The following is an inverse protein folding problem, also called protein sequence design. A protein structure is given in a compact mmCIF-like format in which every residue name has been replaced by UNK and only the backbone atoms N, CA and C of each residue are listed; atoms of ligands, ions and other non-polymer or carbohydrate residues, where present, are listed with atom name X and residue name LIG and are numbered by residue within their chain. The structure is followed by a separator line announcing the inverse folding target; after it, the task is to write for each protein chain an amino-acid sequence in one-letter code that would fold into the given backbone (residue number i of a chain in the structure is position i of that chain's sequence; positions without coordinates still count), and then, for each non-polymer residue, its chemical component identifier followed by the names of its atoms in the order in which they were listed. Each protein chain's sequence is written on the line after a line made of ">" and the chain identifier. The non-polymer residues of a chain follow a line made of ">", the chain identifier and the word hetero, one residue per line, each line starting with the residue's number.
data_IF_687692902084
#
_entry.id   IF_687692902084
#
_cell.length_a   1.000
_cell.length_b   1.000
_cell.length_c   1.000
_cell.angle_alpha   90.00
_cell.angle_beta   90.00
_cell.angle_gamma   90.00
#
_symmetry.space_group_name_H-M   'P 1'
#
loop_
_entity.id
_entity.type
_entity.pdbx_description
1 polymer ?
#
# COMPACT_ATOMS: atom_id res chain seq x y z
N UNK A 1 16.16 29.14 6.72
CA UNK A 1 15.62 28.39 6.56
C UNK A 1 15.80 26.69 7.00
N UNK A 2 16.98 26.59 6.18
CA UNK A 2 17.58 24.79 6.26
C UNK A 2 18.18 24.57 7.22
N UNK A 3 18.44 25.76 8.24
CA UNK A 3 19.91 25.72 9.50
C UNK A 3 18.30 25.72 10.33
N UNK A 4 16.76 25.98 10.48
CA UNK A 4 16.31 25.97 11.81
C UNK A 4 15.66 24.57 12.18
N UNK A 5 15.66 24.64 13.48
CA UNK A 5 15.18 23.14 13.87
C UNK A 5 14.53 22.70 13.61
N UNK A 6 12.75 23.02 13.09
CA UNK A 6 11.69 22.27 12.06
C UNK A 6 12.63 21.72 10.56
N UNK A 7 13.61 22.82 10.06
CA UNK A 7 13.84 21.96 9.07
C UNK A 7 14.83 20.47 8.71
N UNK A 8 15.89 20.65 9.81
CA UNK A 8 16.59 20.17 10.62
C UNK A 8 15.89 18.35 10.89
N UNK A 9 15.10 18.10 11.62
CA UNK A 9 13.95 17.45 11.77
C UNK A 9 13.01 17.08 10.42
N UNK A 10 13.00 18.06 9.83
CA UNK A 10 12.52 17.15 8.66
C UNK A 10 13.51 16.78 7.59
N UNK A 11 14.31 17.24 7.65
CA UNK A 11 15.87 16.07 7.00
C UNK A 11 15.88 15.02 7.84
N UNK A 12 16.10 15.04 9.03
CA UNK A 12 16.08 13.39 9.33
C UNK A 12 14.58 12.68 9.35
N UNK A 13 13.21 13.09 9.28
CA UNK A 13 12.21 12.18 9.02
C UNK A 13 12.32 12.02 7.46
N UNK A 14 12.05 12.75 6.52
CA UNK A 14 11.88 13.25 5.12
C UNK A 14 12.68 13.12 4.41
N UNK A 15 14.17 13.24 5.15
CA UNK A 15 15.35 13.63 4.10
C UNK A 15 15.62 14.75 3.03
N UNK A 16 17.12 14.80 2.90
CA UNK A 16 17.10 16.47 2.18
C UNK A 16 16.74 17.02 1.16
N UNK A 17 16.29 16.09 0.46
CA UNK A 17 15.79 16.49 -0.94
C UNK A 17 13.76 17.01 -1.01
N UNK A 18 13.48 16.04 -0.13
CA UNK A 18 12.00 16.76 0.17
C UNK A 18 11.81 17.57 1.02
N UNK A 19 12.73 17.69 1.94
CA UNK A 19 12.69 19.24 2.51
C UNK A 19 13.14 20.19 1.95
N UNK A 20 13.62 20.28 1.25
CA UNK A 20 13.95 21.37 0.43
C UNK A 20 12.85 21.55 -0.89
N UNK A 21 12.46 20.68 -1.06
CA UNK A 21 11.03 21.03 -2.53
C UNK A 21 9.74 21.38 -1.10
N UNK A 22 9.71 21.23 -0.11
CA UNK A 22 8.72 21.89 1.02
C UNK A 22 8.61 23.43 1.18
N UNK A 23 10.26 23.69 1.15
CA UNK A 23 10.86 24.80 1.91
C UNK A 23 10.59 25.42 0.50
N UNK A 24 10.71 24.80 -0.99
CA UNK A 24 10.92 25.97 -2.19
C UNK A 24 9.36 26.05 -2.48
N UNK A 25 8.07 25.29 -2.09
CA UNK A 25 6.59 25.17 -2.12
C UNK A 25 6.68 26.74 -0.95
N UNK A 26 6.99 26.71 -0.18
CA UNK A 26 6.63 27.44 1.11
C UNK A 26 6.91 29.16 0.11
N UNK A 27 8.24 28.81 -0.15
CA UNK A 27 8.68 30.42 -0.35
C UNK A 27 7.79 30.96 -2.15
N UNK A 28 7.23 30.28 -2.51
CA UNK A 28 6.85 29.98 -4.02
C UNK A 28 5.50 30.57 -3.70
N UNK A 29 4.69 29.91 -2.38
CA UNK A 29 3.16 30.23 -2.13
C UNK A 29 3.41 31.86 -1.57
N UNK A 30 4.60 32.46 -0.77
CA UNK A 30 4.32 33.35 -0.16
C UNK A 30 4.84 34.44 -0.81
N UNK A 31 5.68 34.11 -2.25
CA UNK A 31 5.69 35.08 -3.44
C UNK A 31 4.24 35.64 -4.28
N UNK A 32 3.79 34.55 -4.69
CA UNK A 32 2.35 34.59 -5.22
C UNK A 32 1.60 35.22 -4.44
N UNK A 33 1.57 34.85 -3.07
CA UNK A 33 0.60 35.67 -2.39
C UNK A 33 0.94 37.35 -2.05
N UNK A 34 2.21 37.72 -2.31
CA UNK A 34 2.82 38.72 -2.22
C UNK A 34 2.10 39.55 -3.61
N UNK A 35 2.87 39.06 -4.66
CA UNK A 35 2.33 39.19 -5.96
C UNK A 35 0.93 39.59 -5.96
N UNK A 36 -0.05 38.80 -5.28
CA UNK A 36 -1.48 38.92 -5.35
C UNK A 36 -2.36 40.16 -4.62
N UNK A 37 -1.56 40.49 -3.91
CA UNK A 37 -1.79 41.96 -2.79
C UNK A 37 -2.37 41.24 -1.24
N UNK A 38 -2.03 40.12 -0.86
CA UNK A 38 -2.66 38.99 -0.36
C UNK A 38 -1.41 39.35 0.84
N UNK A 39 -0.42 39.68 0.87
CA UNK A 39 0.46 39.70 2.34
C UNK A 39 0.82 41.59 1.74
N UNK A 40 0.28 42.71 2.61
CA UNK A 40 0.24 44.14 2.61
C UNK A 40 1.60 44.74 3.37
N UNK A 41 1.75 44.10 4.34
CA UNK A 41 2.76 44.23 5.17
C UNK A 41 4.41 43.59 5.45
N UNK A 42 5.54 43.93 6.11
CA UNK A 42 6.64 43.50 5.89
C UNK A 42 6.71 42.50 7.09
N UNK A 43 6.05 42.66 8.06
CA UNK A 43 6.44 41.84 9.00
C UNK A 43 5.78 40.50 9.18
N UNK A 44 4.58 40.26 8.08
CA UNK A 44 4.01 38.93 7.15
C UNK A 44 4.98 38.30 6.91
N UNK A 45 6.46 38.46 6.61
CA UNK A 45 7.95 38.14 5.85
C UNK A 45 8.67 38.07 6.45
N UNK A 46 8.70 38.37 7.87
CA UNK A 46 9.45 37.94 9.48
C UNK A 46 9.69 36.77 9.09
N UNK A 47 10.56 35.86 9.14
CA UNK A 47 11.50 34.55 9.33
C UNK A 47 10.78 33.84 9.66
N UNK A 48 10.00 34.50 11.78
CA UNK A 48 9.31 33.45 12.40
C UNK A 48 8.22 32.80 11.79
N UNK A 49 7.21 33.79 11.21
CA UNK A 49 6.27 33.62 10.52
C UNK A 49 6.20 32.79 8.89
N UNK A 50 7.49 32.84 8.24
CA UNK A 50 7.55 31.96 7.26
C UNK A 50 8.24 30.59 7.35
N UNK A 51 8.74 30.80 9.15
CA UNK A 51 8.77 28.95 9.33
C UNK A 51 7.26 28.38 9.91
N UNK A 52 6.90 29.40 10.37
CA UNK A 52 5.65 28.51 10.88
C UNK A 52 4.49 28.37 9.69
N UNK A 53 4.36 28.95 8.91
CA UNK A 53 3.67 28.08 7.02
C UNK A 53 4.65 27.13 7.09
N UNK A 54 5.93 26.94 6.53
CA UNK A 54 6.54 25.95 6.53
C UNK A 54 5.88 25.04 7.41
N UNK A 55 6.22 24.98 8.75
CA UNK A 55 5.92 24.31 9.09
C UNK A 55 4.12 23.61 9.21
N UNK A 56 3.13 24.37 8.87
CA UNK A 56 2.14 24.02 8.43
C UNK A 56 1.79 23.13 7.44
N UNK A 57 2.66 23.59 6.45
CA UNK A 57 2.70 22.78 5.07
C UNK A 57 3.60 21.62 5.28
N UNK A 58 4.72 21.82 6.42
CA UNK A 58 4.88 20.41 6.62
C UNK A 58 4.17 19.32 7.48
N UNK A 59 3.03 19.98 8.36
CA UNK A 59 1.57 18.84 9.16
C UNK A 59 0.84 18.11 7.76
N UNK A 60 0.50 19.20 6.59
CA UNK A 60 -0.51 18.73 5.71
C UNK A 60 0.30 17.90 5.02
N UNK A 61 1.88 17.95 4.63
CA UNK A 61 2.47 16.65 4.14
C UNK A 61 1.92 15.65 4.90
N UNK A 62 2.42 15.64 6.30
CA UNK A 62 2.51 14.49 6.91
C UNK A 62 1.54 13.85 7.45
N UNK A 63 0.22 14.24 7.03
CA UNK A 63 -1.32 14.49 7.43
C UNK A 63 -1.46 13.37 6.01
N UNK A 64 -1.03 13.72 4.65
CA UNK A 64 -1.72 13.04 3.62
C UNK A 64 -0.76 11.36 3.55
N UNK A 65 0.19 11.24 4.91
CA UNK A 65 0.56 9.89 4.83
C UNK A 65 -0.42 8.23 5.55
N UNK A 66 0.11 7.46 5.52
CA UNK A 66 -0.87 6.44 5.73
C UNK A 66 -0.77 6.98 7.39
N UNK A 67 -1.79 6.84 8.19
CA UNK A 67 -1.82 6.90 9.21
C UNK A 67 -2.86 5.99 9.88
N UNK A 68 -2.55 5.55 11.00
CA UNK A 68 -3.36 4.68 12.13
C UNK A 68 -4.69 4.90 12.42
N UNK A 69 -5.83 4.29 11.92
CA UNK A 69 -7.20 4.87 12.17
C UNK A 69 -7.72 3.99 12.84
N UNK A 70 -8.76 4.34 13.77
CA UNK A 70 -9.40 3.45 14.56
C UNK A 70 -11.22 3.27 13.85
N UNK A 71 -11.10 1.97 13.15
CA UNK A 71 -12.26 1.70 12.65
C UNK A 71 -13.49 0.96 13.46
N UNK A 72 -14.43 2.22 13.76
CA UNK A 72 -15.54 2.31 14.47
C UNK A 72 -17.21 1.66 13.75
N UNK A 73 -16.64 0.89 12.47
CA UNK A 73 -17.76 0.96 11.05
C UNK A 73 -18.58 0.09 11.92
N UNK A 74 -18.00 -0.88 12.46
CA UNK A 74 -18.77 -2.60 12.83
C UNK A 74 -18.61 -3.48 11.79
N UNK A 75 -18.03 -3.10 10.43
CA UNK A 75 -17.18 -3.85 9.80
C UNK A 75 -15.60 -4.41 9.72
N UNK A 76 -15.48 -5.75 10.23
CA UNK A 76 -13.97 -5.76 10.66
C UNK A 76 -12.85 -6.36 9.24
N UNK A 77 -13.49 -6.44 8.21
CA UNK A 77 -12.79 -6.40 6.67
C UNK A 77 -13.52 -5.09 6.14
N UNK A 78 -12.57 -4.36 6.30
CA UNK A 78 -13.62 -2.50 5.73
C UNK A 78 -12.22 -2.67 4.83
N UNK A 79 -12.87 -2.59 3.61
CA UNK A 79 -11.87 -2.69 2.33
C UNK A 79 -10.83 -1.25 2.10
N UNK A 80 -11.29 0.10 2.56
CA UNK A 80 -10.78 1.49 2.67
C UNK A 80 -9.83 1.57 3.76
N UNK A 81 -10.21 0.70 4.97
CA UNK A 81 -9.53 0.78 6.10
C UNK A 81 -8.14 -0.06 6.41
N UNK A 82 -7.39 -1.05 5.24
CA UNK A 82 -6.96 -1.77 5.31
C UNK A 82 -6.89 -3.45 5.50
N UNK A 83 -8.45 -3.34 5.82
CA UNK A 83 -9.07 -5.06 6.01
C UNK A 83 -8.64 -5.28 7.22
N UNK A 84 -8.03 -6.77 7.50
CA UNK A 84 -7.87 -7.09 8.76
C UNK A 84 -6.22 -7.13 9.12
N UNK A 85 -5.98 -6.31 10.12
CA UNK A 85 -5.09 -6.10 11.05
C UNK A 85 -4.05 -7.60 11.38
N UNK A 86 -3.02 -7.35 10.73
CA UNK A 86 -2.55 -9.15 11.49
C UNK A 86 -2.10 -8.57 13.06
N UNK A 87 -1.92 -9.82 13.80
CA UNK A 87 -1.03 -9.96 14.72
C UNK A 87 0.15 -9.58 15.27
N UNK A 88 0.67 -9.55 16.69
CA UNK A 88 1.52 -8.48 16.96
C UNK A 88 2.51 -10.30 16.67
N UNK A 89 2.49 -11.13 17.22
CA UNK A 89 3.06 -12.13 15.98
C UNK A 89 3.90 -12.35 14.96
N UNK A 90 2.55 -12.26 13.94
CA UNK A 90 2.73 -12.54 12.74
C UNK A 90 3.76 -11.57 12.20
N UNK A 91 3.54 -9.92 12.67
CA UNK A 91 4.24 -9.00 12.36
C UNK A 91 5.72 -8.51 12.65
N UNK A 92 6.31 -9.41 13.84
CA UNK A 92 6.97 -9.45 14.52
C UNK A 92 8.01 -10.63 13.84
N UNK A 93 7.48 -11.71 13.30
CA UNK A 93 8.00 -12.84 12.45
C UNK A 93 8.41 -12.14 11.57
N UNK A 94 7.48 -11.30 10.58
CA UNK A 94 7.57 -10.54 8.98
C UNK A 94 8.95 -10.09 8.83
N UNK A 95 8.85 -8.88 10.16
CA UNK A 95 9.99 -7.98 10.09
C UNK A 95 10.85 -8.63 10.28
N UNK A 96 11.19 -9.70 11.01
CA UNK A 96 12.25 -10.44 11.67
C UNK A 96 13.11 -11.21 10.23
N UNK A 97 12.05 -11.45 9.46
CA UNK A 97 11.90 -12.05 7.88
C UNK A 97 12.53 -10.71 6.89
N UNK A 98 12.09 -9.54 6.81
CA UNK A 98 12.26 -8.80 6.35
C UNK A 98 13.63 -7.90 6.21
N UNK A 99 13.91 -7.71 7.72
CA UNK A 99 14.90 -7.29 7.99
C UNK A 99 16.38 -8.08 7.95
N UNK A 100 16.27 -9.27 7.39
CA UNK A 100 17.32 -10.43 7.48
C UNK A 100 17.42 -10.90 5.88
N UNK A 101 19.02 -11.92 5.57
CA UNK A 101 18.60 -12.42 4.33
C UNK A 101 18.49 -13.50 5.36
N UNK A 102 16.85 -14.34 4.12
CA UNK A 102 16.26 -15.54 4.08
C UNK A 102 16.29 -16.53 3.22
N UNK A 103 16.17 -17.90 3.54
CA UNK A 103 16.37 -18.99 2.85
C UNK A 103 15.00 -19.41 1.81
N UNK A 104 14.31 -18.20 1.41
CA UNK A 104 12.71 -18.38 0.67
C UNK A 104 13.08 -18.84 -0.39
N UNK A 105 14.12 -18.71 -1.22
CA UNK A 105 14.31 -19.66 -2.45
C UNK A 105 15.44 -20.56 -2.02
N UNK A 106 15.68 -21.33 -1.09
CA UNK A 106 17.04 -21.82 -0.72
C UNK A 106 16.99 -22.56 0.37
N UNK A 107 17.00 -23.90 -0.37
CA UNK A 107 17.46 -25.44 0.69
C UNK A 107 18.69 -25.53 1.31
N UNK A 108 18.77 -25.14 2.73
CA UNK A 108 19.96 -24.87 3.23
C UNK A 108 20.17 -26.45 3.38
N UNK A 109 19.86 -27.31 3.76
CA UNK A 109 20.40 -28.94 3.48
C UNK A 109 20.73 -29.02 2.58
N UNK A 110 20.52 -29.02 1.27
CA UNK A 110 21.14 -29.20 0.05
C UNK A 110 22.02 -28.79 -0.77
N UNK A 111 21.75 -27.13 -0.43
CA UNK A 111 22.69 -26.48 -0.74
C UNK A 111 22.17 -25.69 -2.05
N UNK A 112 20.66 -26.05 -2.83
CA UNK A 112 20.27 -25.53 -3.61
C UNK A 112 18.61 -25.12 -3.50
N UNK A 113 18.68 -24.55 -5.19
CA UNK A 113 17.74 -23.51 -5.17
C UNK A 113 15.84 -24.46 -4.74
N UNK A 114 15.47 -24.03 -4.12
CA UNK A 114 13.88 -24.24 -3.28
C UNK A 114 12.86 -23.41 -4.00
N UNK A 115 11.49 -24.07 -3.73
CA UNK A 115 10.69 -23.46 -4.46
C UNK A 115 10.08 -22.56 -2.64
N UNK A 116 9.54 -21.49 -2.88
CA UNK A 116 8.63 -20.31 -2.08
C UNK A 116 6.92 -21.46 -1.66
N UNK A 117 6.78 -21.60 -2.69
CA UNK A 117 5.42 -22.74 -2.80
C UNK A 117 5.46 -23.56 -1.46
N UNK A 118 7.16 -24.03 -1.56
CA UNK A 118 6.91 -25.62 -0.56
C UNK A 118 6.53 -24.50 0.89
N UNK A 119 6.77 -23.73 1.37
CA UNK A 119 6.77 -23.33 2.65
C UNK A 119 5.24 -22.89 3.08
N UNK A 120 4.17 -22.87 2.64
CA UNK A 120 2.97 -22.81 2.43
C UNK A 120 1.93 -24.13 2.37
N UNK A 121 2.32 -25.02 1.13
CA UNK A 121 1.84 -26.28 0.73
C UNK A 121 1.29 -26.90 1.90
N UNK A 122 2.34 -27.62 2.76
CA UNK A 122 1.71 -28.60 3.34
C UNK A 122 0.90 -27.82 4.81
N UNK A 123 0.52 -26.86 4.84
CA UNK A 123 0.21 -26.08 5.76
C UNK A 123 -1.52 -25.89 5.05
N UNK A 124 -1.58 -25.40 3.99
CA UNK A 124 -2.50 -25.45 3.33
C UNK A 124 -3.03 -26.52 2.82
N UNK A 125 -2.67 -27.78 2.37
CA UNK A 125 -3.04 -29.16 1.96
C UNK A 125 -3.88 -29.42 3.41
N UNK A 126 -3.18 -29.63 4.69
CA UNK A 126 -3.47 -29.93 5.71
C UNK A 126 -4.65 -29.06 6.49
N UNK A 127 -4.71 -27.75 6.02
CA UNK A 127 -6.31 -27.13 6.94
C UNK A 127 -7.49 -27.37 5.94
N UNK A 128 -7.42 -27.72 4.32
CA UNK A 128 -7.90 -27.43 3.15
C UNK A 128 -8.52 -29.20 3.11
N UNK A 129 -7.67 -30.07 3.29
CA UNK A 129 -8.23 -31.59 2.27
C UNK A 129 -7.39 -31.23 0.97
N UNK A 130 -7.03 -30.12 0.64
CA UNK A 130 -6.54 -30.57 -1.11
C UNK A 130 -5.60 -31.48 -1.10
N UNK A 131 -5.11 -31.98 -2.27
CA UNK A 131 -4.02 -32.65 -2.34
C UNK A 131 -2.74 -32.03 -3.23
N UNK A 132 -2.98 -30.85 -3.12
CA UNK A 132 -1.77 -29.41 -3.80
C UNK A 132 -2.48 -28.39 -3.43
N UNK A 133 -1.43 -27.33 -3.11
CA UNK A 133 -1.93 -25.93 -2.77
C UNK A 133 -1.09 -24.79 -3.36
N UNK A 134 -1.31 -23.81 -4.18
CA UNK A 134 -0.70 -22.32 -4.75
C UNK A 134 -1.11 -21.68 -4.07
N UNK A 135 -0.53 -20.34 -3.45
CA UNK A 135 -0.44 -18.90 -3.27
C UNK A 135 -0.21 -17.82 -4.50
N UNK A 136 -1.44 -17.17 -4.56
CA UNK A 136 -1.07 -16.04 -4.88
C UNK A 136 -1.52 -14.64 -4.39
N UNK A 137 -1.14 -13.75 -4.99
CA UNK A 137 -0.76 -12.61 -3.97
C UNK A 137 -2.63 -12.11 -3.42
N UNK A 138 -3.38 -12.27 -4.31
CA UNK A 138 -4.77 -11.68 -4.45
C UNK A 138 -6.00 -12.86 -4.92
N UNK A 139 -7.37 -12.69 -4.26
CA UNK A 139 -8.60 -13.58 -5.23
C UNK A 139 -8.37 -13.46 -6.61
N UNK A 140 -8.03 -11.99 -7.12
CA UNK A 140 -8.36 -12.01 -8.45
C UNK A 140 -7.56 -12.87 -9.71
N UNK A 141 -6.03 -13.20 -9.08
CA UNK A 141 -5.20 -13.80 -9.42
C UNK A 141 -5.50 -15.05 -9.38
N UNK A 142 -6.08 -15.33 -8.17
CA UNK A 142 -6.93 -16.73 -7.82
C UNK A 142 -7.87 -17.14 -9.13
N UNK A 143 -8.71 -16.51 -9.38
CA UNK A 143 -9.96 -16.70 -10.14
C UNK A 143 -9.41 -16.72 -11.40
N UNK A 144 -8.47 -15.78 -11.90
CA UNK A 144 -7.93 -16.13 -12.79
C UNK A 144 -7.06 -17.18 -13.31
N UNK A 145 -6.14 -17.14 -12.53
CA UNK A 145 -5.38 -18.74 -13.38
C UNK A 145 -6.25 -19.91 -12.89
N UNK A 146 -6.83 -20.20 -11.96
CA UNK A 146 -7.69 -21.55 -12.83
C UNK A 146 -9.04 -20.87 -13.48
N UNK A 147 -9.18 -19.94 -14.16
CA UNK A 147 -9.83 -19.85 -15.28
C UNK A 147 -9.24 -19.92 -16.46
N UNK A 148 -8.09 -20.01 -16.66
CA UNK A 148 -7.06 -19.70 -18.03
C UNK A 148 -6.32 -20.95 -17.67
N UNK A 149 -6.68 -21.94 -16.49
CA UNK A 149 -5.95 -23.01 -16.63
C UNK A 149 -7.31 -24.25 -17.11
N UNK A 150 -8.27 -24.07 -16.65
CA UNK A 150 -9.19 -24.75 -16.68
C UNK A 150 -10.25 -24.70 -18.19
N UNK A 151 -10.73 -23.79 -17.95
CA UNK A 151 -11.94 -22.75 -18.80
C UNK A 151 -11.35 -22.04 -19.92
N UNK A 152 -10.15 -22.07 -20.44
CA UNK A 152 -9.90 -21.43 -21.55
C UNK A 152 -10.75 -21.50 -22.88
N UNK A 153 -11.29 -21.00 -23.50
CA UNK A 153 -12.29 -20.92 -24.44
C UNK A 153 -13.57 -21.93 -24.20
N UNK A 154 -13.87 -22.01 -23.21
CA UNK A 154 -14.75 -23.02 -22.51
C UNK A 154 -15.83 -21.77 -22.26
N UNK A 155 -17.31 -22.38 -21.44
CA UNK A 155 -18.07 -21.83 -20.94
C UNK A 155 -17.86 -21.46 -19.83
N UNK A 156 -18.25 -20.66 -18.98
CA UNK A 156 -18.59 -20.82 -17.75
C UNK A 156 -19.64 -20.30 -16.83
N UNK A 157 -20.51 -20.89 -16.27
CA UNK A 157 -21.72 -20.09 -15.44
C UNK A 157 -21.63 -19.53 -14.55
N UNK A 158 -22.04 -18.14 -13.98
CA UNK A 158 -21.92 -17.84 -12.62
C UNK A 158 -23.03 -17.33 -12.48
N UNK A 159 -23.59 -17.57 -11.37
CA UNK A 159 -25.03 -16.90 -11.05
C UNK A 159 -25.26 -14.96 -10.87
N UNK A 160 -25.86 -14.62 -11.27
CA UNK A 160 -25.31 -12.78 -11.46
C UNK A 160 -25.56 -12.32 -10.12
N UNK A 161 -26.13 -13.35 -8.50
CA UNK A 161 -25.40 -12.56 -7.37
C UNK A 161 -24.18 -12.74 -7.10
N UNK A 162 -23.20 -13.12 -8.02
CA UNK A 162 -21.55 -13.55 -7.65
C UNK A 162 -21.11 -12.52 -8.09
N UNK A 163 -21.61 -11.66 -9.94
CA UNK A 163 -21.37 -10.96 -9.97
C UNK A 163 -21.10 -9.61 -9.54
N UNK A 164 -19.82 -9.72 -8.49
CA UNK A 164 -19.94 -8.22 -7.53
C UNK A 164 -18.44 -7.64 -8.50
N UNK A 165 -19.26 -6.15 -7.67
CA UNK A 165 -17.36 -5.30 -7.94
C UNK A 165 -17.53 -4.92 -6.48
N UNK A 166 -16.06 -5.43 -5.97
CA UNK A 166 -15.10 -5.59 -4.78
C UNK A 166 -14.25 -4.59 -5.07
N UNK A 167 -14.44 -3.39 -4.37
CA UNK A 167 -13.17 -2.13 -4.06
C UNK A 167 -13.27 -1.38 -5.27
N UNK A 168 -14.09 -0.86 -6.03
CA UNK A 168 -14.10 -0.40 -6.85
C UNK A 168 -13.33 -0.24 -8.13
N UNK A 169 -12.74 -1.46 -8.19
CA UNK A 169 -11.99 -1.73 -9.64
C UNK A 169 -11.99 -3.27 -10.02
N UNK A 170 -12.13 -4.04 -8.61
CA UNK A 170 -12.37 -5.53 -9.00
C UNK A 170 -13.62 -6.04 -9.89
N UNK A 171 -13.60 -6.21 -11.35
CA UNK A 171 -15.10 -6.99 -11.71
C UNK A 171 -14.81 -8.27 -11.57
N UNK A 172 -15.75 -9.06 -11.06
CA UNK A 172 -15.87 -10.97 -11.75
C UNK A 172 -15.76 -10.70 -13.15
N UNK A 173 -16.85 -10.31 -14.12
CA UNK A 173 -16.78 -10.54 -15.03
C UNK A 173 -15.58 -9.82 -15.91
N UNK A 174 -14.66 -8.89 -15.95
CA UNK A 174 -13.50 -8.21 -16.53
C UNK A 174 -12.34 -9.32 -16.20
N UNK A 175 -12.47 -10.04 -15.35
CA UNK A 175 -11.47 -11.16 -14.85
C UNK A 175 -11.74 -12.62 -15.75
N UNK A 176 -12.86 -13.02 -15.75
CA UNK A 176 -13.42 -13.97 -16.90
C UNK A 176 -12.90 -13.73 -18.07
N UNK A 177 -13.23 -12.19 -18.65
CA UNK A 177 -12.67 -12.06 -19.85
C UNK A 177 -11.66 -12.13 -20.46
N UNK A 178 -10.46 -11.91 -19.39
CA UNK A 178 -9.46 -11.57 -19.29
C UNK A 178 -8.50 -13.44 -19.57
N UNK A 179 -9.36 -14.07 -18.71
CA UNK A 179 -8.84 -15.43 -18.57
C UNK A 179 -8.88 -15.79 -19.80
N UNK A 180 -9.73 -15.46 -21.13
CA UNK A 180 -10.36 -16.28 -22.55
C UNK A 180 -11.42 -17.19 -22.24
N UNK A 181 -11.57 -17.07 -20.89
CA UNK A 181 -13.33 -17.98 -20.60
C UNK A 181 -14.52 -17.07 -21.37
N UNK A 182 -15.45 -17.92 -21.62
CA UNK A 182 -16.40 -17.53 -22.20
C UNK A 182 -17.75 -17.19 -21.05
N UNK A 183 -18.66 -16.29 -20.57
CA UNK A 183 -19.56 -16.05 -19.37
C UNK A 183 -20.55 -16.11 -19.73
N UNK A 184 -21.39 -17.24 -19.51
CA UNK A 184 -22.81 -17.53 -19.72
C UNK A 184 -23.37 -17.55 -18.05
#
# INVERSE_FOLDING_TARGET
>A
MLQSSIAVDSININGHNQTAILIRNTLSALRDDVLNDRIKTVEELELEKILLRFEQQLKQYENKKLQKTINATGVILHTNLGRAPLSRYVTRAALETIENYSNLEFDIETGKRGSRHDYLRDILCRLTGAEDAVVVNNNAAAVLLILSTFAKNKEVIVSRGELVEIGGSFRVPSVMEQSGSKLV
#
